data_IF_756920380221
#
_entry.id   IF_756920380221
#
_cell.length_a   1.000
_cell.length_b   1.000
_cell.length_c   1.000
_cell.angle_alpha   90.00
_cell.angle_beta   90.00
_cell.angle_gamma   90.00
#
_symmetry.space_group_name_H-M   'P 1'
#
loop_
_entity.id
_entity.type
_entity.pdbx_description
1 polymer ?
#
# COMPACT_ATOMS: atom_id res chain seq x y z
N UNK A 1 6.50 -21.68 14.26
CA UNK A 1 7.33 -21.25 13.09
C UNK A 1 7.45 -22.51 11.94
N UNK A 2 7.12 -23.73 12.24
CA UNK A 2 7.54 -24.44 11.54
C UNK A 2 6.38 -24.23 10.22
N UNK A 3 5.01 -24.49 10.41
CA UNK A 3 4.32 -24.31 9.58
C UNK A 3 3.99 -23.01 8.49
N UNK A 4 4.52 -21.80 9.35
CA UNK A 4 4.86 -20.81 8.28
C UNK A 4 5.88 -21.08 7.27
N UNK A 5 6.83 -21.54 7.76
CA UNK A 5 8.17 -22.22 6.79
C UNK A 5 7.58 -22.52 5.86
N UNK A 6 6.71 -23.91 6.49
CA UNK A 6 6.25 -24.38 5.95
C UNK A 6 5.41 -24.08 4.58
N UNK A 7 4.41 -23.39 4.98
CA UNK A 7 3.46 -22.17 3.25
C UNK A 7 4.16 -21.58 2.58
N UNK A 8 5.16 -20.80 3.23
CA UNK A 8 6.13 -20.15 2.11
C UNK A 8 6.90 -21.12 1.33
N UNK A 9 7.25 -22.09 1.41
CA UNK A 9 7.45 -22.64 0.36
C UNK A 9 6.56 -23.74 -0.93
N UNK A 10 5.50 -23.50 -0.57
CA UNK A 10 4.34 -23.44 -1.20
C UNK A 10 4.12 -22.59 -2.57
N UNK A 11 4.58 -21.06 -2.13
CA UNK A 11 3.69 -19.90 -2.57
C UNK A 11 4.68 -20.36 -3.32
N UNK A 12 4.31 -19.32 -4.97
CA UNK A 12 4.55 -19.42 -6.57
C UNK A 12 4.51 -17.59 -7.19
N UNK A 13 5.53 -17.35 -7.25
CA UNK A 13 4.76 -15.59 -7.35
C UNK A 13 4.80 -15.54 -8.74
N UNK A 14 3.73 -14.59 -9.23
CA UNK A 14 3.22 -14.77 -10.59
C UNK A 14 2.97 -13.16 -10.69
N UNK A 15 3.98 -12.70 -11.80
CA UNK A 15 3.85 -11.28 -12.30
C UNK A 15 2.70 -11.07 -12.86
N UNK A 16 2.41 -9.29 -12.21
CA UNK A 16 0.99 -8.82 -12.74
C UNK A 16 1.58 -8.89 -14.46
N UNK A 17 0.32 -8.12 -15.13
CA UNK A 17 -0.15 -8.92 -16.46
C UNK A 17 0.16 -10.20 -17.35
N UNK A 18 0.67 -10.93 -16.02
CA UNK A 18 1.04 -12.86 -16.95
C UNK A 18 -0.20 -13.63 -16.44
N UNK A 19 -0.71 -13.98 -18.23
CA UNK A 19 -2.19 -14.59 -17.91
C UNK A 19 -1.50 -16.31 -17.56
N UNK A 20 -1.75 -16.83 -16.99
CA UNK A 20 -1.21 -18.01 -16.10
C UNK A 20 -2.65 -19.20 -16.02
N UNK A 21 -2.08 -20.41 -16.93
CA UNK A 21 -3.22 -21.74 -16.33
C UNK A 21 -2.60 -22.28 -15.15
N UNK A 22 -3.96 -21.94 -14.04
CA UNK A 22 -4.02 -23.21 -13.04
C UNK A 22 -4.06 -24.68 -12.93
N UNK A 23 -5.36 -24.39 -14.08
CA UNK A 23 -6.26 -26.04 -13.99
C UNK A 23 -6.14 -25.89 -15.57
N UNK A 24 -7.16 -27.25 -16.03
CA UNK A 24 -8.08 -26.84 -17.17
C UNK A 24 -9.42 -26.19 -16.84
N UNK A 25 -9.60 -25.29 -17.85
CA UNK A 25 -10.61 -24.56 -17.76
C UNK A 25 -10.67 -23.21 -17.02
N UNK A 26 -9.23 -23.03 -16.28
CA UNK A 26 -9.07 -22.06 -15.36
C UNK A 26 -7.63 -21.26 -15.81
N UNK A 27 -7.78 -20.34 -15.85
CA UNK A 27 -6.80 -19.09 -16.22
C UNK A 27 -6.86 -17.63 -15.14
N UNK A 28 -5.45 -17.82 -14.56
CA UNK A 28 -5.62 -16.15 -13.96
C UNK A 28 -5.00 -15.12 -14.63
N UNK A 29 -4.89 -14.07 -14.08
CA UNK A 29 -4.06 -12.73 -14.54
C UNK A 29 -4.00 -11.68 -13.38
N UNK A 30 -2.89 -11.05 -12.76
CA UNK A 30 -2.84 -10.23 -11.84
C UNK A 30 -3.10 -8.76 -12.57
N UNK A 31 -3.62 -8.20 -11.79
CA UNK A 31 -3.15 -6.52 -11.78
C UNK A 31 -3.19 -5.73 -10.78
N UNK A 32 -2.38 -4.51 -10.52
CA UNK A 32 -1.80 -4.03 -9.52
C UNK A 32 -2.65 -3.34 -9.22
N UNK A 33 -3.32 -3.38 -7.85
CA UNK A 33 -4.35 -2.88 -7.31
C UNK A 33 -3.88 -1.49 -6.28
N UNK A 34 -2.83 -1.17 -6.27
CA UNK A 34 -2.36 0.11 -5.60
C UNK A 34 -2.63 0.67 -4.01
N UNK A 35 -3.07 -0.50 -3.55
CA UNK A 35 -3.31 -0.33 -2.36
C UNK A 35 -2.25 -0.64 -1.56
N UNK A 36 -0.91 -1.76 -1.33
CA UNK A 36 -0.03 -2.02 -0.78
C UNK A 36 1.18 -2.36 -1.62
N UNK A 37 1.93 -2.13 -1.65
CA UNK A 37 3.17 -3.03 -2.54
C UNK A 37 2.91 -4.47 -2.92
N UNK A 38 2.70 -4.77 -3.75
CA UNK A 38 2.49 -6.31 -3.96
C UNK A 38 0.66 -6.98 -4.07
N UNK A 39 -0.20 -5.45 -4.01
CA UNK A 39 -1.46 -5.99 -3.84
C UNK A 39 -1.92 -6.46 -4.99
N UNK A 40 -2.72 -6.95 -4.78
CA UNK A 40 -3.31 -7.42 -6.82
C UNK A 40 -4.99 -7.65 -7.09
N UNK A 41 -5.31 -7.01 -7.77
CA UNK A 41 -6.75 -7.15 -8.32
C UNK A 41 -6.75 -8.42 -9.16
N UNK A 42 -7.27 -9.37 -9.16
CA UNK A 42 -7.04 -11.08 -9.78
C UNK A 42 -8.36 -10.93 -10.98
N UNK A 43 -8.02 -10.82 -12.22
CA UNK A 43 -8.85 -11.45 -13.20
C UNK A 43 -9.00 -12.90 -13.48
N UNK A 44 -9.63 -13.42 -13.60
CA UNK A 44 -10.15 -14.97 -13.48
C UNK A 44 -10.74 -15.12 -14.90
N UNK A 45 -10.48 -16.47 -16.00
CA UNK A 45 -11.39 -16.96 -17.12
C UNK A 45 -11.41 -18.12 -16.16
N UNK A 46 -12.63 -18.32 -16.30
CA UNK A 46 -13.44 -19.85 -16.17
C UNK A 46 -14.31 -20.61 -17.55
N UNK A 47 -13.94 -21.58 -17.83
CA UNK A 47 -14.26 -22.20 -19.16
C UNK A 47 -14.99 -23.41 -18.34
N UNK A 48 -16.23 -23.76 -18.66
CA UNK A 48 -17.43 -24.56 -18.60
C UNK A 48 -18.13 -25.47 -19.99
N UNK A 49 -18.32 -26.22 -20.16
CA UNK A 49 -19.20 -27.04 -21.38
C UNK A 49 -18.47 -25.84 -22.75
N UNK A 50 -17.41 -25.25 -22.78
CA UNK A 50 -16.68 -24.75 -23.99
C UNK A 50 -17.41 -22.99 -24.19
N UNK A 51 -18.03 -22.61 -22.74
CA UNK A 51 -18.50 -21.16 -22.15
C UNK A 51 -17.64 -21.30 -21.75
N UNK A 52 -17.18 -19.32 -22.04
CA UNK A 52 -15.67 -19.17 -20.63
C UNK A 52 -16.53 -17.27 -20.60
N UNK A 53 -16.26 -17.47 -19.00
CA UNK A 53 -17.04 -16.61 -18.09
C UNK A 53 -15.60 -16.14 -17.63
N UNK A 54 -15.39 -14.79 -17.28
CA UNK A 54 -14.40 -13.63 -16.79
C UNK A 54 -15.27 -13.34 -15.68
N UNK A 55 -14.29 -13.49 -14.37
CA UNK A 55 -14.77 -12.73 -12.84
C UNK A 55 -13.64 -11.82 -12.68
N UNK A 56 -13.62 -11.10 -11.99
CA UNK A 56 -13.01 -10.23 -10.92
C UNK A 56 -13.13 -10.43 -9.54
N UNK A 57 -12.25 -10.23 -9.07
CA UNK A 57 -11.61 -9.92 -7.59
C UNK A 57 -11.03 -8.89 -7.35
N UNK A 58 -11.28 -7.90 -6.83
CA UNK A 58 -10.91 -6.42 -7.06
C UNK A 58 -9.54 -6.51 -5.81
N UNK A 59 -9.61 -7.28 -4.53
CA UNK A 59 -9.10 -7.61 -3.85
C UNK A 59 -9.08 -5.82 -2.66
N UNK A 60 -8.78 -5.38 -1.53
CA UNK A 60 -8.60 -4.28 -1.30
C UNK A 60 -7.91 -3.00 -2.86
N UNK A 61 -8.63 -2.08 -2.75
CA UNK A 61 -8.67 -1.39 -3.89
C UNK A 61 -7.66 0.26 -3.45
N UNK A 62 -6.25 0.20 -3.87
CA UNK A 62 -5.57 1.68 -3.67
C UNK A 62 -6.62 3.06 -3.82
N UNK A 63 -6.14 4.14 -3.81
CA UNK A 63 -6.33 5.66 -3.69
C UNK A 63 -5.24 5.81 -4.93
N UNK A 64 -6.06 6.36 -5.61
CA UNK A 64 -4.89 7.20 -6.72
C UNK A 64 -3.73 8.78 -6.05
N UNK A 65 -2.55 8.10 -6.37
CA UNK A 65 -1.84 9.68 -6.70
C UNK A 65 -1.24 9.66 -4.75
N UNK A 66 -0.92 8.23 -4.71
CA UNK A 66 -0.72 7.85 -3.26
C UNK A 66 1.25 7.86 -3.47
N UNK A 67 1.68 8.38 -2.28
CA UNK A 67 3.33 8.32 -2.48
C UNK A 67 3.80 7.04 -2.09
N UNK A 68 4.64 6.83 -2.78
CA UNK A 68 5.67 5.22 -3.32
C UNK A 68 4.62 3.92 -3.76
N UNK A 69 3.45 4.36 -4.07
CA UNK A 69 2.57 3.08 -4.43
C UNK A 69 2.11 3.39 -5.93
N UNK A 70 1.72 2.83 -7.35
CA UNK A 70 1.29 2.98 -8.36
C UNK A 70 -0.33 3.33 -8.33
N UNK A 71 -1.06 4.13 -9.04
CA UNK A 71 -2.14 4.37 -9.20
C UNK A 71 -3.06 2.75 -9.31
N UNK A 72 -4.10 2.57 -8.92
CA UNK A 72 -4.63 1.22 -9.18
C UNK A 72 -5.08 1.03 -10.90
N UNK A 73 -4.53 -0.34 -11.32
CA UNK A 73 -4.78 -0.65 -12.53
C UNK A 73 -6.64 -0.92 -12.86
N UNK A 74 -7.32 -0.49 -13.53
CA UNK A 74 -8.51 -1.08 -13.80
C UNK A 74 -8.73 -2.13 -15.14
N UNK A 75 -9.42 -3.00 -14.91
CA UNK A 75 -9.62 -4.34 -15.85
C UNK A 75 -10.38 -3.87 -17.20
N UNK A 76 -10.31 -4.18 -18.20
CA UNK A 76 -10.76 -3.76 -19.25
C UNK A 76 -12.21 -3.99 -19.73
N UNK A 77 -12.54 -5.06 -18.72
CA UNK A 77 -13.63 -5.58 -18.71
C UNK A 77 -14.27 -6.79 -17.49
N UNK A 78 -14.86 -7.32 -17.51
CA UNK A 78 -15.70 -8.42 -16.18
C UNK A 78 -16.81 -9.16 -16.69
N UNK A 79 -17.71 -9.81 -17.04
CA UNK A 79 -19.00 -10.37 -16.46
C UNK A 79 -19.42 -10.25 -14.92
N UNK A 80 -18.73 -10.76 -14.05
CA UNK A 80 -18.81 -10.38 -12.89
C UNK A 80 -17.80 -9.83 -11.89
N UNK A 81 -18.08 -9.18 -11.17
CA UNK A 81 -17.48 -8.60 -10.47
C UNK A 81 -17.61 -8.85 -8.80
N UNK A 82 -16.62 -9.56 -7.91
CA UNK A 82 -16.81 -9.26 -6.61
C UNK A 82 -15.34 -7.87 -5.61
N UNK A 83 -16.22 -7.15 -5.49
CA UNK A 83 -15.35 -5.96 -4.67
C UNK A 83 -15.73 -5.91 -3.67
N UNK A 84 -14.23 -5.10 -2.99
CA UNK A 84 -14.37 -4.97 -1.53
C UNK A 84 -15.56 -3.41 -1.47
N UNK A 85 -15.75 -3.25 -0.27
CA UNK A 85 -17.07 -2.30 0.11
C UNK A 85 -16.17 -1.78 1.44
N UNK A 86 -15.37 -1.32 1.65
CA UNK A 86 -14.97 -1.15 2.97
C UNK A 86 -15.02 0.16 3.57
N UNK A 87 -15.60 1.01 2.70
CA UNK A 87 -16.36 2.70 3.07
C UNK A 87 -17.23 2.88 1.73
N UNK A 88 -17.83 1.75 1.04
CA UNK A 88 -19.21 1.87 0.52
C UNK A 88 -20.26 2.86 0.95
N UNK A 89 -20.24 3.02 1.96
CA UNK A 89 -21.17 3.81 2.55
C UNK A 89 -20.99 5.57 2.63
N UNK A 90 -19.97 5.53 2.25
CA UNK A 90 -18.82 7.19 2.49
C UNK A 90 -18.36 7.87 1.33
N UNK A 91 -18.74 9.04 1.20
CA UNK A 91 -17.92 9.69 0.25
C UNK A 91 -16.82 10.31 1.27
N UNK A 92 -15.76 10.51 0.48
CA UNK A 92 -14.44 10.80 1.01
C UNK A 92 -14.77 12.78 0.32
N UNK A 93 -14.10 13.51 0.69
CA UNK A 93 -14.10 15.11 0.62
C UNK A 93 -13.02 14.92 -0.43
N UNK A 94 -12.75 16.43 -0.79
CA UNK A 94 -10.98 16.78 -1.13
C UNK A 94 -10.05 16.15 -0.55
N UNK A 95 -9.01 15.51 -1.06
CA UNK A 95 -7.96 14.55 -0.77
C UNK A 95 -7.64 15.81 0.07
N UNK A 96 -7.12 15.63 1.33
CA UNK A 96 -6.67 17.27 2.53
C UNK A 96 -4.83 16.98 2.33
N UNK A 97 -4.62 18.23 2.04
CA UNK A 97 -3.41 18.58 1.98
C UNK A 97 -2.12 17.82 3.07
N UNK A 98 -1.78 16.71 3.33
CA UNK A 98 -1.52 15.98 4.16
C UNK A 98 -0.11 16.72 4.83
N UNK A 99 0.77 17.20 4.26
CA UNK A 99 1.86 17.73 4.44
C UNK A 99 1.70 18.88 5.57
N UNK A 100 1.12 19.96 5.33
CA UNK A 100 0.91 20.99 5.89
C UNK A 100 -0.04 20.77 7.05
N UNK A 101 -0.76 20.13 7.21
CA UNK A 101 -1.70 19.68 8.03
C UNK A 101 -0.62 18.52 9.59
N UNK A 102 -0.05 18.15 8.57
CA UNK A 102 0.77 17.03 10.12
C UNK A 102 1.96 17.82 10.39
N UNK A 103 2.27 19.01 9.76
CA UNK A 103 3.12 19.75 10.12
C UNK A 103 2.94 20.86 11.41
N UNK A 104 1.81 20.92 11.18
CA UNK A 104 1.25 21.93 12.26
C UNK A 104 1.13 20.91 13.48
N UNK A 105 0.67 19.81 13.10
CA UNK A 105 0.62 18.99 14.26
C UNK A 105 1.38 18.83 14.74
N UNK A 106 2.90 18.42 14.41
CA UNK A 106 4.35 18.63 14.88
C UNK A 106 4.74 19.47 15.45
N UNK A 107 4.47 20.81 15.12
CA UNK A 107 4.65 22.24 15.48
C UNK A 107 3.65 22.64 17.27
N UNK A 108 2.63 22.24 16.81
CA UNK A 108 2.21 22.50 17.98
C UNK A 108 2.43 21.51 19.34
N UNK A 109 3.17 20.43 18.73
CA UNK A 109 3.18 19.32 19.91
C UNK A 109 4.46 19.45 20.61
N UNK A 110 5.55 19.95 19.49
CA UNK A 110 6.95 20.23 19.84
C UNK A 110 7.29 21.48 20.66
N UNK A 111 6.31 22.78 20.10
CA UNK A 111 6.13 24.11 21.14
C UNK A 111 5.72 23.66 22.11
N UNK A 112 5.29 22.75 22.81
CA UNK A 112 4.49 22.49 23.93
C UNK A 112 5.59 21.62 24.90
N UNK A 113 6.59 21.13 24.25
CA UNK A 113 7.61 20.26 25.07
C UNK A 113 7.38 18.92 24.94
N UNK A 114 6.15 18.71 23.84
CA UNK A 114 5.77 17.03 24.37
C UNK A 114 5.98 16.01 23.29
N UNK A 115 6.06 14.81 23.23
CA UNK A 115 6.27 14.09 21.93
C UNK A 115 4.95 13.53 20.98
N UNK A 116 5.35 13.78 19.55
CA UNK A 116 3.61 13.20 19.07
C UNK A 116 4.25 11.69 18.68
N UNK A 117 3.41 10.82 19.06
CA UNK A 117 3.11 9.53 18.91
C UNK A 117 2.09 8.99 18.10
N UNK A 118 2.71 8.34 16.86
CA UNK A 118 1.77 7.69 15.94
C UNK A 118 1.32 6.09 15.69
N UNK A 119 0.67 5.33 16.27
CA UNK A 119 0.26 4.05 15.65
C UNK A 119 -0.41 4.06 14.45
N UNK A 120 0.49 3.33 13.85
CA UNK A 120 0.82 2.95 12.20
C UNK A 120 0.76 0.93 12.37
N UNK A 121 0.54 0.85 11.05
CA UNK A 121 1.32 -1.07 10.57
C UNK A 121 2.26 -0.62 9.94
N UNK A 122 3.16 -1.48 10.31
CA UNK A 122 4.54 -2.06 10.00
C UNK A 122 4.58 -1.53 8.70
N UNK A 123 3.62 -2.13 7.77
CA UNK A 123 3.89 -1.89 6.05
C UNK A 123 2.52 -0.96 5.31
N UNK A 124 3.33 -0.41 4.60
CA UNK A 124 2.59 0.70 3.74
C UNK A 124 2.62 1.94 4.60
N UNK A 125 1.48 2.08 5.61
CA UNK A 125 1.14 3.07 6.50
C UNK A 125 2.27 3.75 7.46
N UNK A 126 3.18 3.04 7.53
CA UNK A 126 4.55 3.81 8.10
C UNK A 126 5.64 4.14 7.15
N UNK A 127 5.96 4.15 6.05
CA UNK A 127 6.28 4.45 4.85
C UNK A 127 5.67 5.39 3.92
N UNK A 128 4.08 5.67 4.48
CA UNK A 128 4.06 6.93 3.99
C UNK A 128 3.71 8.17 4.57
N UNK A 129 4.01 7.87 6.28
CA UNK A 129 4.11 8.70 7.20
C UNK A 129 5.73 9.68 7.11
N UNK A 130 6.76 8.39 7.16
CA UNK A 130 7.66 8.60 6.66
C UNK A 130 8.14 9.96 5.33
N UNK A 131 7.29 9.20 5.00
CA UNK A 131 7.79 10.02 3.28
C UNK A 131 7.22 11.62 3.69
N UNK A 132 5.76 11.33 4.12
CA UNK A 132 5.54 13.32 4.96
C UNK A 132 6.56 13.65 5.61
N UNK A 133 6.94 13.14 6.62
CA UNK A 133 7.88 13.72 7.60
C UNK A 133 9.27 13.90 6.94
N UNK A 134 9.65 13.45 5.93
CA UNK A 134 10.99 13.76 5.24
C UNK A 134 10.78 15.12 4.46
N UNK A 135 9.23 15.25 4.05
CA UNK A 135 9.10 16.41 3.01
C UNK A 135 9.00 17.48 4.29
N UNK A 136 8.52 17.69 5.19
CA UNK A 136 8.45 18.38 5.98
C UNK A 136 9.57 18.90 6.67
N UNK A 137 10.72 17.93 6.83
CA UNK A 137 11.68 18.40 7.08
C UNK A 137 12.41 19.00 5.50
N UNK A 138 12.55 18.66 4.64
CA UNK A 138 13.05 19.40 3.41
C UNK A 138 12.50 20.39 3.08
N UNK A 139 11.63 20.97 3.53
CA UNK A 139 10.68 22.03 3.27
C UNK A 139 10.52 23.17 4.41
N UNK A 140 11.55 22.51 5.77
CA UNK A 140 11.42 23.40 6.65
C UNK A 140 10.23 24.08 7.24
N UNK A 141 9.00 22.99 7.26
CA UNK A 141 7.61 23.59 7.93
C UNK A 141 7.60 23.59 8.89
N UNK A 142 8.75 23.35 9.91
CA UNK A 142 8.91 22.95 11.37
C UNK A 142 9.96 24.23 11.34
N UNK A 143 9.68 25.24 12.46
CA UNK A 143 10.17 26.15 13.30
C UNK A 143 10.70 26.08 14.56
N UNK A 144 12.04 26.56 14.70
CA UNK A 144 12.73 26.41 16.04
C UNK A 144 13.04 24.52 16.47
N UNK A 145 12.68 23.92 15.85
CA UNK A 145 12.76 22.92 16.12
C UNK A 145 12.92 21.39 14.77
N UNK A 146 13.36 22.41 13.52
CA UNK A 146 13.68 21.38 12.02
C UNK A 146 14.33 20.43 11.96
N UNK A 147 14.83 19.59 13.53
CA UNK A 147 16.12 18.39 13.46
C UNK A 147 15.29 17.95 14.57
N UNK A 148 14.23 17.80 14.27
CA UNK A 148 13.66 16.81 15.23
C UNK A 148 13.75 15.25 15.23
N UNK A 149 14.42 14.44 16.12
CA UNK A 149 14.61 13.03 16.01
C UNK A 149 13.29 12.40 15.93
N UNK A 150 13.28 11.61 14.54
CA UNK A 150 12.01 10.28 14.09
C UNK A 150 12.52 8.78 14.56
N UNK A 151 11.66 8.52 15.60
CA UNK A 151 11.79 6.87 15.62
C UNK A 151 10.73 5.96 15.24
N UNK A 152 11.48 4.82 14.73
CA UNK A 152 10.03 4.12 14.02
C UNK A 152 10.72 2.58 15.07
N UNK A 153 9.97 2.23 15.86
CA UNK A 153 9.53 1.28 17.11
C UNK A 153 9.11 -0.05 16.40
N UNK A 154 9.65 -0.37 15.21
CA UNK A 154 9.24 -1.70 15.03
C UNK A 154 10.41 -2.58 13.89
N UNK A 155 10.88 -3.67 14.48
CA UNK A 155 11.74 -4.44 13.20
C UNK A 155 11.12 -4.39 12.42
N UNK A 156 10.26 -5.05 12.02
CA UNK A 156 9.28 -5.45 10.86
C UNK A 156 9.15 -4.39 10.03
N UNK A 157 8.62 -2.96 10.40
CA UNK A 157 8.86 -1.92 9.58
C UNK A 157 10.16 -1.34 9.07
N UNK A 158 11.31 -1.77 10.06
CA UNK A 158 12.64 -1.34 9.25
C UNK A 158 12.24 -2.20 8.37
N UNK A 159 12.58 -3.65 8.36
CA UNK A 159 12.72 -4.30 7.12
C UNK A 159 12.20 -4.15 6.28
N UNK A 160 10.63 -4.36 6.26
CA UNK A 160 9.57 -4.01 5.41
C UNK A 160 9.72 -2.35 4.63
N UNK A 161 10.86 -1.76 5.07
CA UNK A 161 11.28 -0.66 4.27
C UNK A 161 11.76 -0.99 3.31
N UNK A 162 12.99 -1.75 3.41
CA UNK A 162 13.95 -2.44 2.19
C UNK A 162 13.15 -2.09 0.99
N UNK A 163 12.03 -2.60 0.30
CA UNK A 163 11.52 -2.74 -0.80
C UNK A 163 11.46 -1.54 -1.31
N UNK A 164 10.68 -0.40 -0.47
CA UNK A 164 10.03 0.86 -0.83
C UNK A 164 11.80 1.84 -1.01
N UNK A 165 13.08 1.67 -0.72
CA UNK A 165 13.85 2.28 -0.67
C UNK A 165 14.41 2.26 -2.08
N UNK A 166 14.78 3.76 -2.93
CA UNK A 166 15.57 3.49 -4.30
C UNK A 166 16.65 2.81 -3.10
N UNK A 167 17.79 1.83 -4.21
CA UNK A 167 18.94 1.42 -3.75
C UNK A 167 19.52 2.34 -2.96
N UNK A 168 20.39 2.45 -1.94
CA UNK A 168 21.17 3.15 -1.13
C UNK A 168 20.20 4.84 -0.77
N UNK A 169 19.85 4.68 0.32
CA UNK A 169 20.34 5.70 1.46
C UNK A 169 19.73 5.25 2.63
N UNK A 170 20.17 4.83 3.98
CA UNK A 170 19.94 5.04 5.44
C UNK A 170 19.55 5.80 6.12
N UNK A 171 18.29 5.72 6.24
CA UNK A 171 17.47 7.00 6.84
C UNK A 171 18.07 7.18 8.49
N UNK A 172 19.10 7.89 8.11
CA UNK A 172 19.51 8.76 10.04
C UNK A 172 20.16 10.16 9.42
#
# INVERSE_FOLDING_TARGET
MEDALGVIRLLEGIPYHQRVTLSDGIQIRFLDAGHLLGSASIELWLTEDGVTKKLLFSGDIGNIHQPLINDPEYPESADYVIMESTYGDRSHGPKPDYVPELAKIIQETLDRGGNLVIPSFAVGRTQEMLYFIREIKAEHLVHGHGEFPVYVDSPLAVEASLPYAPLNQRWG
#
